data_IF_212632849764
#
_entry.id   IF_212632849764
#
_cell.length_a   1.000
_cell.length_b   1.000
_cell.length_c   1.000
_cell.angle_alpha   90.00
_cell.angle_beta   90.00
_cell.angle_gamma   90.00
#
_symmetry.space_group_name_H-M   'P 1'
#
loop_
_entity.id
_entity.type
_entity.pdbx_description
1 polymer ?
#
# COMPACT_ATOMS: atom_id res chain seq x y z
N UNK A 1 -2.80 -2.97 -15.97
CA UNK A 1 -3.19 -3.82 -14.98
C UNK A 1 -2.44 -4.94 -14.31
N UNK A 2 -2.42 -5.34 -13.22
CA UNK A 2 -1.50 -6.18 -12.25
C UNK A 2 -0.06 -6.52 -13.21
N UNK A 3 -0.83 -7.21 -14.51
CA UNK A 3 0.26 -7.93 -15.65
C UNK A 3 1.31 -6.72 -16.10
N UNK A 4 1.33 -5.92 -15.86
CA UNK A 4 2.30 -4.52 -16.36
C UNK A 4 3.96 -4.51 -15.97
N UNK A 5 4.45 -5.14 -16.70
CA UNK A 5 5.93 -5.30 -16.43
C UNK A 5 6.07 -4.57 -15.45
N UNK A 6 6.57 -3.18 -15.49
CA UNK A 6 6.78 -2.06 -14.61
C UNK A 6 6.18 -2.18 -13.60
N UNK A 7 5.43 -2.56 -13.16
CA UNK A 7 4.78 -3.40 -11.97
C UNK A 7 4.91 -4.39 -11.50
N UNK A 8 5.42 -5.79 -12.19
CA UNK A 8 6.14 -6.33 -11.92
C UNK A 8 7.57 -6.54 -11.10
N UNK A 9 8.36 -5.31 -12.26
CA UNK A 9 9.51 -5.24 -11.87
C UNK A 9 9.84 -4.44 -10.41
N UNK A 10 8.86 -3.34 -10.17
CA UNK A 10 9.01 -2.16 -8.87
C UNK A 10 8.59 -3.48 -7.97
N UNK A 11 7.55 -3.75 -7.86
CA UNK A 11 7.04 -4.91 -6.68
C UNK A 11 8.23 -5.80 -6.50
N UNK A 12 9.42 -6.48 -6.90
CA UNK A 12 10.51 -7.14 -6.63
C UNK A 12 11.84 -6.21 -5.67
N UNK A 13 11.37 -4.28 -6.08
CA UNK A 13 12.18 -4.04 -5.18
C UNK A 13 11.58 -2.91 -4.00
N UNK A 14 10.17 -3.29 -3.65
CA UNK A 14 9.48 -2.50 -2.61
C UNK A 14 9.85 -3.80 -1.39
N UNK A 15 9.62 -3.12 -0.48
CA UNK A 15 9.39 -3.60 1.08
C UNK A 15 8.45 -5.06 1.38
N UNK A 16 7.28 -4.54 0.65
CA UNK A 16 6.23 -4.95 0.62
C UNK A 16 5.28 -5.72 -0.21
N UNK A 17 4.42 -6.59 0.31
CA UNK A 17 3.94 -7.70 -0.66
C UNK A 17 2.81 -6.89 -1.36
N UNK A 18 2.87 -7.34 -2.83
CA UNK A 18 1.69 -6.81 -3.37
C UNK A 18 0.94 -8.14 -4.17
N UNK A 19 -0.39 -8.03 -3.95
CA UNK A 19 -1.39 -9.37 -4.06
C UNK A 19 -2.35 -8.20 -5.30
N UNK A 20 -2.60 -9.75 -5.97
CA UNK A 20 -3.77 -9.06 -6.62
C UNK A 20 -4.79 -9.87 -6.43
N UNK A 21 -6.01 -8.95 -6.13
CA UNK A 21 -7.46 -9.11 -6.01
C UNK A 21 -8.04 -8.62 -7.03
N UNK A 22 -8.64 -9.55 -7.83
CA UNK A 22 -9.86 -9.43 -9.09
C UNK A 22 -9.20 -8.75 -9.66
N UNK A 23 -7.62 -8.87 -10.04
CA UNK A 23 -7.04 -7.82 -11.33
C UNK A 23 -5.82 -6.72 -11.32
N UNK A 24 -6.90 -6.33 -9.58
CA UNK A 24 -6.74 -4.84 -8.84
C UNK A 24 -5.31 -5.18 -8.21
N UNK A 25 -3.73 -4.07 -8.64
CA UNK A 25 -2.92 -4.43 -7.28
C UNK A 25 -3.59 -4.11 -6.03
N UNK A 26 -3.10 -4.68 -5.10
CA UNK A 26 -3.45 -4.55 -3.64
C UNK A 26 -2.19 -4.42 -2.89
N UNK A 27 -2.04 -4.30 -1.84
CA UNK A 27 -0.54 -4.15 -0.65
C UNK A 27 -1.43 -4.89 0.32
N UNK A 28 -0.23 -6.31 0.56
CA UNK A 28 -0.46 -7.12 1.79
C UNK A 28 0.19 -6.67 2.32
N UNK A 29 0.12 -6.26 3.58
CA UNK A 29 1.18 -6.04 4.72
C UNK A 29 -0.01 -7.22 5.94
N UNK A 30 1.14 -7.65 6.65
CA UNK A 30 1.08 -8.83 7.69
C UNK A 30 0.95 -7.56 9.29
N UNK A 31 -0.30 -7.45 9.53
CA UNK A 31 -0.53 -6.85 10.98
C UNK A 31 -0.88 -7.55 11.88
N UNK A 32 -0.38 -7.51 13.11
CA UNK A 32 -0.41 -8.33 14.10
C UNK A 32 -0.78 -9.42 14.22
N UNK A 33 -0.03 -10.60 13.28
CA UNK A 33 -0.30 -12.14 12.87
C UNK A 33 -1.33 -11.91 11.50
N UNK A 34 -2.11 -10.87 11.45
CA UNK A 34 -3.74 -10.78 10.52
C UNK A 34 -2.90 -10.27 8.95
N UNK A 35 -3.71 -10.94 7.85
CA UNK A 35 -3.09 -10.30 6.20
C UNK A 35 -4.00 -9.63 6.26
N UNK A 36 -3.35 -8.00 6.39
CA UNK A 36 -4.48 -7.60 5.79
C UNK A 36 -4.21 -6.69 4.28
N UNK A 37 -5.41 -6.38 3.59
CA UNK A 37 -4.63 -5.83 2.15
C UNK A 37 -5.72 -4.58 2.14
N UNK A 38 -4.53 -4.15 1.43
CA UNK A 38 -5.15 -2.45 1.48
C UNK A 38 -5.28 -2.23 -0.50
N UNK A 39 -6.31 -1.16 -0.67
CA UNK A 39 -6.15 -0.69 -2.27
C UNK A 39 -4.82 0.52 -2.00
N UNK A 40 -4.00 0.94 -3.09
CA UNK A 40 -2.88 1.86 -3.25
C UNK A 40 -3.55 3.45 -2.87
N UNK A 41 -4.84 3.38 -2.98
CA UNK A 41 -5.91 4.98 -2.95
C UNK A 41 -5.96 4.95 -1.17
N UNK A 42 -6.02 3.68 -0.70
CA UNK A 42 -6.41 3.45 0.61
C UNK A 42 -4.97 4.31 1.49
N UNK A 43 -3.90 3.56 1.39
CA UNK A 43 -2.68 3.60 1.84
C UNK A 43 -2.46 5.27 1.25
N UNK A 44 -2.30 5.74 0.26
CA UNK A 44 -2.61 6.91 -0.17
C UNK A 44 -3.42 8.09 0.98
N UNK A 45 -4.46 7.89 1.28
CA UNK A 45 -5.23 8.14 2.20
C UNK A 45 -5.11 8.59 3.67
N UNK A 46 -4.27 7.35 4.00
CA UNK A 46 -3.50 7.14 5.65
C UNK A 46 -2.44 7.63 5.66
N UNK A 47 -1.85 8.04 4.77
CA UNK A 47 -0.17 8.74 4.49
C UNK A 47 -0.87 10.25 4.59
N UNK A 48 -1.75 10.48 3.71
CA UNK A 48 -2.21 12.12 3.92
C UNK A 48 -3.07 12.19 5.26
N UNK A 49 -3.54 11.48 6.02
CA UNK A 49 -4.22 11.55 7.13
C UNK A 49 -3.06 12.00 7.95
N UNK A 50 -2.11 10.09 8.25
CA UNK A 50 -0.96 10.91 9.12
C UNK A 50 -0.16 11.99 8.95
N UNK A 51 0.31 12.48 7.72
CA UNK A 51 0.87 13.72 7.40
C UNK A 51 0.23 15.10 7.96
N UNK A 52 -1.32 15.27 8.10
CA UNK A 52 -2.03 16.32 8.42
C UNK A 52 -2.02 15.95 10.10
N UNK A 53 -1.61 14.70 10.51
CA UNK A 53 -2.24 14.45 12.32
C UNK A 53 -0.88 15.18 12.55
N UNK A 54 0.44 14.71 11.71
CA UNK A 54 1.78 15.06 12.02
C UNK A 54 2.08 16.57 12.09
N UNK A 55 1.80 17.07 10.95
CA UNK A 55 1.37 18.92 10.97
C UNK A 55 0.44 19.47 11.91
N UNK A 56 -0.80 18.64 12.16
CA UNK A 56 -1.56 19.56 13.47
C UNK A 56 -0.43 19.35 14.71
N UNK A 57 0.75 18.21 14.54
CA UNK A 57 0.76 18.41 16.43
C UNK A 57 2.06 18.71 16.29
N UNK A 58 2.33 19.36 15.42
CA UNK A 58 4.08 20.23 15.12
C UNK A 58 3.37 21.39 15.21
N UNK A 59 3.12 22.36 16.32
CA UNK A 59 2.67 23.60 15.79
C UNK A 59 3.65 24.70 15.73
#
# INVERSE_FOLDING_TARGET
MFDDPKIAKDIKHWPFKVVSDGGKPKIGVEFKGEQKKFAPEEINSMVLTKMKETAEAYP
#
